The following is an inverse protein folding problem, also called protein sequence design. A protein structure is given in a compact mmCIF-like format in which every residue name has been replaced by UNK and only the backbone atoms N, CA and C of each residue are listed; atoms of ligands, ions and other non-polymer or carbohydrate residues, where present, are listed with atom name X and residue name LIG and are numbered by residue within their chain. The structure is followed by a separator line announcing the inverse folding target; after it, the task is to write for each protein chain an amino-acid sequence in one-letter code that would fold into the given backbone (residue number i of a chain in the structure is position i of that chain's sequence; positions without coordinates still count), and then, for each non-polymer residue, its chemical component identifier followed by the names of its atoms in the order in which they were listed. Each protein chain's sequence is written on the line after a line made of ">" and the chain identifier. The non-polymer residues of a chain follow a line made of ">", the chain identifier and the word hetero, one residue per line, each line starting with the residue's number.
data_IF_899947455868
#
_entry.id   IF_899947455868
#
_cell.length_a   1.000
_cell.length_b   1.000
_cell.length_c   1.000
_cell.angle_alpha   90.00
_cell.angle_beta   90.00
_cell.angle_gamma   90.00
#
_symmetry.space_group_name_H-M   'P 1'
#
loop_
_entity.id
_entity.type
_entity.pdbx_description
1 polymer ?
#
# COMPACT_ATOMS: atom_id res chain seq x y z
N UNK A 1 -10.15 -0.73 2.57
CA UNK A 1 -8.70 -1.31 2.23
C UNK A 1 -7.81 -0.35 2.47
N UNK A 2 -6.74 -1.24 2.37
CA UNK A 2 -5.54 -0.54 2.92
C UNK A 2 -4.68 -0.61 1.68
N UNK A 3 -3.70 0.50 1.73
CA UNK A 3 -2.43 0.70 0.44
C UNK A 3 -1.34 0.80 1.75
N UNK A 4 -0.56 -0.06 0.81
CA UNK A 4 0.86 0.68 1.32
C UNK A 4 2.11 0.94 0.28
N UNK A 5 3.17 1.44 0.28
CA UNK A 5 3.94 1.97 -1.00
C UNK A 5 5.12 2.21 -0.52
N UNK A 6 5.64 1.88 0.89
CA UNK A 6 7.06 2.44 1.30
C UNK A 6 7.76 1.51 0.81
N UNK A 7 8.96 1.75 0.89
CA UNK A 7 10.29 1.48 -0.03
C UNK A 7 11.01 0.03 0.67
N UNK A 8 10.70 -1.16 -0.03
CA UNK A 8 10.66 -2.69 -0.42
C UNK A 8 12.37 -2.99 0.27
N UNK A 9 12.69 -2.13 -0.65
CA UNK A 9 14.99 -2.47 -0.17
C UNK A 9 16.05 -1.48 0.27
N UNK A 10 16.60 -1.72 1.48
CA UNK A 10 17.22 -0.77 1.80
C UNK A 10 18.67 -1.00 1.57
N UNK A 11 19.42 -0.07 0.69
CA UNK A 11 20.55 -0.58 0.14
C UNK A 11 21.68 -0.47 1.82
N UNK A 12 22.70 -0.94 1.46
CA UNK A 12 23.44 -0.34 2.89
C UNK A 12 23.88 0.79 3.06
N UNK A 13 24.46 1.68 4.22
CA UNK A 13 24.73 3.06 4.57
C UNK A 13 25.77 3.18 4.57
N UNK A 14 27.28 3.69 3.44
CA UNK A 14 28.39 3.19 3.53
C UNK A 14 29.64 4.60 4.23
N UNK A 15 28.65 5.81 4.92
CA UNK A 15 29.42 6.79 5.73
C UNK A 15 28.30 7.20 6.24
N UNK A 16 27.68 6.78 7.05
CA UNK A 16 25.73 7.52 7.35
C UNK A 16 26.45 8.18 8.45
N UNK A 17 25.61 9.77 8.49
CA UNK A 17 25.59 10.66 8.93
C UNK A 17 24.20 10.64 10.09
N UNK A 18 24.03 11.35 11.29
CA UNK A 18 22.94 10.94 12.37
C UNK A 18 21.84 11.31 12.04
N UNK A 19 21.25 11.73 10.93
CA UNK A 19 20.46 12.54 10.61
C UNK A 19 19.87 10.70 9.49
N UNK A 20 20.82 10.46 8.02
CA UNK A 20 20.35 9.28 7.41
C UNK A 20 20.08 8.20 8.87
N UNK A 21 20.65 7.79 9.73
CA UNK A 21 20.79 6.91 10.79
C UNK A 21 19.36 6.66 11.15
N UNK A 22 19.03 8.55 11.49
CA UNK A 22 17.55 8.68 11.89
C UNK A 22 16.33 8.64 11.16
N UNK A 23 16.77 9.18 9.94
CA UNK A 23 15.47 8.84 8.19
C UNK A 23 15.55 7.19 8.30
N UNK A 24 16.46 6.42 8.25
CA UNK A 24 16.44 5.18 8.12
C UNK A 24 16.02 4.60 9.09
N UNK A 25 15.77 4.82 10.62
CA UNK A 25 15.16 3.89 11.46
C UNK A 25 13.68 4.20 11.41
N UNK A 26 13.63 5.47 10.97
CA UNK A 26 11.69 6.49 10.78
C UNK A 26 11.42 5.66 9.85
N UNK A 27 12.19 5.55 8.45
CA UNK A 27 11.23 4.99 7.39
C UNK A 27 11.20 3.15 7.55
N UNK A 28 11.75 2.89 8.82
CA UNK A 28 11.39 0.97 8.87
C UNK A 28 10.12 1.07 9.63
N UNK A 29 10.41 2.44 10.48
CA UNK A 29 9.40 1.93 11.67
C UNK A 29 7.67 2.33 11.13
N UNK A 30 8.15 3.14 10.26
CA UNK A 30 6.63 4.04 9.26
C UNK A 30 6.43 2.71 8.37
N UNK A 31 7.37 2.02 7.35
CA UNK A 31 7.04 1.02 6.76
C UNK A 31 6.28 -0.36 7.64
N UNK A 32 7.04 -0.56 8.64
CA UNK A 32 6.17 -1.92 9.42
C UNK A 32 5.05 -1.82 9.87
N UNK A 33 4.79 0.04 10.38
CA UNK A 33 3.37 0.24 11.30
C UNK A 33 2.71 0.22 9.78
N UNK A 34 3.05 0.51 8.68
CA UNK A 34 1.44 1.17 7.18
C UNK A 34 1.54 -0.47 6.85
N UNK A 35 2.55 -1.42 7.17
CA UNK A 35 1.90 -2.98 6.54
C UNK A 35 0.92 -3.59 7.66
N UNK A 36 1.46 -3.34 8.79
CA UNK A 36 0.95 -4.38 9.50
C UNK A 36 -1.10 -3.58 9.84
N UNK A 37 -0.70 -2.07 9.27
CA UNK A 37 -2.10 -1.46 9.22
C UNK A 37 -2.80 -2.46 7.91
N UNK A 38 -1.81 -2.28 6.73
CA UNK A 38 -2.70 -2.45 6.04
C UNK A 38 -3.21 -4.29 5.42
N UNK A 39 -2.75 -4.87 6.46
CA UNK A 39 -2.66 -6.38 6.14
C UNK A 39 -3.61 -6.58 7.27
N UNK A 40 -4.23 -5.41 8.07
CA UNK A 40 -5.15 -5.40 8.90
C UNK A 40 -6.92 -5.06 8.13
N UNK A 41 -6.85 -4.97 7.00
CA UNK A 41 -7.77 -3.83 6.15
C UNK A 41 -8.50 -5.49 5.47
N UNK A 42 -10.13 -5.17 5.01
CA UNK A 42 -10.65 -6.34 4.58
C UNK A 42 -9.81 -6.51 3.25
N UNK A 43 -9.12 -5.86 2.23
CA UNK A 43 -8.34 -5.78 1.43
C UNK A 43 -7.07 -4.64 1.24
N UNK A 44 -6.21 -5.53 1.14
CA UNK A 44 -4.74 -4.89 1.00
C UNK A 44 -4.02 -4.87 -0.13
N UNK A 45 -3.22 -3.68 -0.44
CA UNK A 45 -2.99 -3.93 -1.78
C UNK A 45 -1.26 -3.03 -1.69
N UNK A 46 -0.79 -3.42 -2.47
CA UNK A 46 0.71 -3.69 -2.47
C UNK A 46 1.59 -3.37 -3.72
N UNK A 47 1.47 -2.01 -4.62
CA UNK A 47 1.70 -1.96 -5.64
C UNK A 47 3.01 -2.18 -5.79
N UNK A 48 3.83 -2.33 -6.94
CA UNK A 48 5.47 -2.67 -7.00
C UNK A 48 5.91 -1.19 -7.99
N UNK A 49 6.11 -0.12 -6.84
CA UNK A 49 7.18 0.80 -7.01
C UNK A 49 8.65 0.94 -7.69
N UNK A 50 8.56 -0.69 -7.71
CA UNK A 50 9.86 -0.67 -8.43
C UNK A 50 11.62 -0.12 -7.86
N UNK A 51 11.47 -0.21 -6.25
CA UNK A 51 12.16 0.65 -5.83
C UNK A 51 12.30 1.89 -6.49
N UNK A 52 11.40 3.13 -6.98
CA UNK A 52 11.77 4.58 -7.38
C UNK A 52 11.99 5.28 -6.05
N UNK A 53 12.69 6.26 -6.36
CA UNK A 53 12.89 7.34 -4.88
C UNK A 53 11.53 8.15 -5.12
N UNK A 54 11.35 8.16 -4.00
CA UNK A 54 10.20 9.21 -3.86
C UNK A 54 10.04 10.86 -4.25
N UNK A 55 11.19 11.24 -4.78
CA UNK A 55 11.52 12.43 -5.49
C UNK A 55 11.80 12.26 -6.92
N UNK A 56 11.59 10.90 -7.53
CA UNK A 56 11.84 10.45 -9.05
C UNK A 56 10.37 11.18 -9.84
N UNK A 57 9.83 12.05 -10.00
CA UNK A 57 8.44 12.61 -10.17
C UNK A 57 8.25 12.40 -11.54
N UNK A 58 9.65 12.37 -12.79
CA UNK A 58 9.79 11.92 -14.24
C UNK A 58 9.07 10.53 -14.52
N UNK A 59 8.67 10.04 -13.44
CA UNK A 59 8.18 8.38 -13.64
C UNK A 59 6.82 8.20 -12.59
N UNK A 60 6.21 9.36 -12.59
CA UNK A 60 5.02 9.32 -11.97
C UNK A 60 3.97 8.79 -13.26
N UNK A 61 3.88 8.32 -14.35
CA UNK A 61 2.86 8.10 -15.28
C UNK A 61 3.23 6.47 -14.71
N UNK A 62 4.60 5.90 -14.80
CA UNK A 62 4.87 3.82 -14.30
C UNK A 62 4.60 3.83 -13.06
N UNK A 63 4.72 4.58 -11.81
CA UNK A 63 3.98 4.29 -10.29
C UNK A 63 2.50 4.38 -10.85
N UNK A 64 1.66 5.87 -11.24
CA UNK A 64 0.04 5.14 -11.52
C UNK A 64 -0.24 4.22 -12.17
N UNK A 65 0.29 3.71 -13.38
CA UNK A 65 -0.08 2.75 -13.58
C UNK A 65 0.16 1.36 -13.26
N UNK A 66 1.16 1.03 -12.51
CA UNK A 66 1.38 0.22 -11.09
C UNK A 66 0.23 -0.18 -9.90
N UNK A 67 -0.03 0.87 -9.87
CA UNK A 67 -1.04 1.78 -8.93
C UNK A 67 -2.34 1.00 -9.91
N UNK A 68 -2.98 1.23 -10.47
CA UNK A 68 -4.15 0.58 -11.36
C UNK A 68 -3.79 -0.57 -11.34
N UNK A 69 -3.10 -1.09 -11.87
CA UNK A 69 -2.51 -3.15 -12.14
C UNK A 69 -3.35 -3.56 -10.83
N UNK A 70 -2.12 -3.13 -10.00
CA UNK A 70 -2.60 -3.58 -8.56
C UNK A 70 -3.88 -3.39 -7.91
N UNK A 71 -4.67 -2.43 -8.45
CA UNK A 71 -5.88 -2.36 -7.74
C UNK A 71 -7.03 -3.36 -8.80
N UNK A 72 -6.43 -3.57 -10.13
CA UNK A 72 -7.62 -3.83 -10.79
C UNK A 72 -7.04 -6.01 -10.78
N UNK A 73 -6.52 -6.41 -10.55
CA UNK A 73 -6.00 -7.14 -9.44
C UNK A 73 -6.77 -8.04 -7.98
N UNK A 74 -7.28 -6.68 -7.80
CA UNK A 74 -7.49 -6.76 -6.23
C UNK A 74 -9.29 -6.59 -6.47
N UNK A 75 -10.18 -6.26 -7.84
CA UNK A 75 -11.30 -6.19 -7.73
C UNK A 75 -12.07 -7.16 -7.21
N UNK A 76 -11.86 -8.17 -7.53
CA UNK A 76 -12.90 -9.78 -6.67
C UNK A 76 -12.89 -9.43 -5.26
N UNK A 77 -11.74 -9.49 -4.56
CA UNK A 77 -12.05 -8.95 -3.82
C UNK A 77 -12.23 -7.97 -3.08
N UNK A 78 -12.44 -6.83 -3.58
CA UNK A 78 -13.01 -5.60 -3.55
C UNK A 78 -14.78 -5.93 -3.53
N UNK A 79 -15.19 -7.11 -4.50
CA UNK A 79 -16.47 -6.97 -4.65
C UNK A 79 -16.98 -7.71 -3.72
N UNK A 80 -16.12 -8.79 -3.01
CA UNK A 80 -16.59 -9.82 -2.10
C UNK A 80 -16.41 -9.02 -0.68
N UNK A 81 -15.67 -8.39 -0.17
CA UNK A 81 -15.26 -7.32 0.70
C UNK A 81 -16.80 -6.42 0.93
N UNK A 82 -17.44 -6.17 -0.38
CA UNK A 82 -18.75 -4.97 -0.26
C UNK A 82 -19.92 -5.63 -0.10
N UNK A 83 -19.68 -7.20 -0.77
CA UNK A 83 -21.38 -7.92 -0.74
C UNK A 83 -21.06 -8.87 0.75
N UNK A 84 -20.25 -9.01 1.31
CA UNK A 84 -20.19 -9.58 3.18
C UNK A 84 -21.04 -8.30 3.91
N UNK A 85 -21.17 -7.20 3.24
CA UNK A 85 -21.21 -6.03 4.26
C UNK A 85 -22.60 -5.38 4.00
N UNK A 86 -23.30 -5.98 3.15
CA UNK A 86 -24.49 -5.76 2.27
C UNK A 86 -25.55 -6.95 2.50
N UNK A 87 -25.94 -7.99 3.09
CA UNK A 87 -26.44 -8.75 3.08
C UNK A 87 -28.04 -8.46 3.08
N UNK A 88 -28.21 -9.73 1.72
CA UNK A 88 -29.51 -9.95 0.65
C UNK A 88 -30.74 -9.77 1.72
N UNK A 89 -30.65 -10.39 2.84
CA UNK A 89 -31.81 -9.85 3.43
C UNK A 89 -32.38 -8.39 3.97
N UNK A 90 -30.87 -7.24 4.27
CA UNK A 90 -31.39 -5.56 4.51
C UNK A 90 -31.95 -4.90 3.53
N UNK A 91 -31.64 -6.06 1.88
CA UNK A 91 -32.43 -5.47 0.90
C UNK A 91 -34.05 -6.14 0.65
N UNK A 92 -34.16 -6.51 1.61
CA UNK A 92 -35.28 -7.46 1.70
C UNK A 92 -36.63 -6.41 2.42
N UNK A 93 -36.06 -6.10 3.42
CA UNK A 93 -36.80 -5.31 4.17
C UNK A 93 -36.62 -3.89 4.48
N UNK A 94 -36.04 -3.08 3.57
CA UNK A 94 -36.01 -1.90 3.47
C UNK A 94 -37.25 -1.61 1.98
N UNK A 95 -37.76 -2.11 1.51
CA UNK A 95 -39.20 -2.20 0.75
C UNK A 95 -40.35 -2.37 1.56
#
# INVERSE_FOLDING_TARGET
>A
IGVEICVRKYHPLESPNVIEIITRAEMITSRNLARMLADMADVAIFPDTKDVHWSEFSRVDELIEAGIESAREKVPEIKKAIQGKNPWYKRLFLR
#
